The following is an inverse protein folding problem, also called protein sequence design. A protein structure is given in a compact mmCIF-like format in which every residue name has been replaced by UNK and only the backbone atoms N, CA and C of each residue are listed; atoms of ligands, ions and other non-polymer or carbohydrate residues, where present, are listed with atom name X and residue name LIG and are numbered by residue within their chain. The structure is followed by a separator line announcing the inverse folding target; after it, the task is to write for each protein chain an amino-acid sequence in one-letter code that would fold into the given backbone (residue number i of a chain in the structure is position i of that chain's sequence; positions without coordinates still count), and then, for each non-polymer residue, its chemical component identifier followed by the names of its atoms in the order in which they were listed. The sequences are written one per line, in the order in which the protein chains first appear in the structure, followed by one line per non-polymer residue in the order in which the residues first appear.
data_IF_375613340115
#
_entry.id   IF_375613340115
#
_cell.length_a   1.000
_cell.length_b   1.000
_cell.length_c   1.000
_cell.angle_alpha   90.00
_cell.angle_beta   90.00
_cell.angle_gamma   90.00
#
_symmetry.space_group_name_H-M   'P 1'
#
loop_
_entity.id
_entity.type
_entity.pdbx_description
1 polymer ?
#
# COMPACT_ATOMS: atom_id res chain seq x y z
N UNK A 1 -57.93 -73.95 -29.28
CA UNK A 1 -56.63 -73.30 -29.18
C UNK A 1 -56.13 -73.03 -30.42
N UNK A 2 -56.08 -71.42 -30.62
CA UNK A 2 -56.14 -70.85 -32.11
C UNK A 2 -54.65 -69.93 -32.13
N UNK A 3 -54.15 -70.65 -33.09
CA UNK A 3 -52.58 -70.73 -32.92
C UNK A 3 -52.51 -68.92 -33.23
N UNK A 4 -53.26 -68.05 -33.70
CA UNK A 4 -53.20 -66.80 -34.29
C UNK A 4 -52.93 -66.14 -32.71
N UNK A 5 -54.36 -66.35 -32.16
CA UNK A 5 -54.36 -65.69 -30.68
C UNK A 5 -52.99 -65.95 -29.91
N UNK A 6 -52.30 -66.82 -29.91
CA UNK A 6 -51.12 -67.17 -28.82
C UNK A 6 -49.64 -66.01 -29.83
N UNK A 7 -49.79 -65.94 -31.18
CA UNK A 7 -49.15 -65.13 -32.24
C UNK A 7 -49.47 -63.78 -31.88
N UNK A 8 -50.85 -63.47 -31.75
CA UNK A 8 -51.04 -61.50 -31.34
C UNK A 8 -50.78 -61.51 -29.40
N UNK A 9 -50.76 -62.32 -28.67
CA UNK A 9 -50.72 -61.79 -27.57
C UNK A 9 -49.41 -62.29 -27.66
N UNK A 10 -48.19 -62.99 -27.91
CA UNK A 10 -47.05 -62.83 -27.74
C UNK A 10 -46.13 -61.80 -28.13
N UNK A 11 -46.91 -61.11 -30.10
CA UNK A 11 -46.29 -60.23 -29.94
C UNK A 11 -46.75 -58.70 -29.67
N UNK A 12 -47.66 -58.73 -29.12
CA UNK A 12 -48.05 -57.45 -27.96
C UNK A 12 -47.33 -57.71 -26.51
N UNK A 13 -46.87 -58.56 -25.88
CA UNK A 13 -46.08 -58.74 -24.80
C UNK A 13 -44.43 -58.09 -25.39
N UNK A 14 -44.44 -58.74 -26.06
CA UNK A 14 -42.84 -58.18 -26.77
C UNK A 14 -42.90 -56.79 -26.84
N UNK A 15 -43.61 -56.51 -27.71
CA UNK A 15 -43.91 -54.68 -28.06
C UNK A 15 -43.97 -54.19 -26.53
N UNK A 16 -44.98 -54.11 -25.31
CA UNK A 16 -44.85 -53.97 -24.40
C UNK A 16 -43.34 -53.87 -23.75
N UNK A 17 -42.60 -55.17 -23.81
CA UNK A 17 -41.99 -55.07 -22.77
C UNK A 17 -40.66 -54.23 -23.56
N UNK A 18 -40.34 -54.04 -24.94
CA UNK A 18 -39.39 -52.98 -25.83
C UNK A 18 -39.65 -51.95 -25.55
N UNK A 19 -41.62 -51.17 -25.16
CA UNK A 19 -41.76 -50.26 -24.86
C UNK A 19 -41.37 -49.63 -23.71
N UNK A 20 -41.28 -50.95 -22.88
CA UNK A 20 -40.97 -50.48 -21.24
C UNK A 20 -39.12 -50.38 -20.94
N UNK A 21 -38.90 -50.87 -21.75
CA UNK A 21 -37.32 -51.55 -21.82
C UNK A 21 -36.79 -50.16 -22.31
N UNK A 22 -37.13 -49.75 -23.45
CA UNK A 22 -36.95 -48.46 -24.02
C UNK A 22 -37.24 -47.23 -23.38
N UNK A 23 -38.32 -46.79 -22.30
CA UNK A 23 -38.44 -45.72 -21.33
C UNK A 23 -37.58 -45.94 -20.54
N UNK A 24 -37.23 -47.41 -20.16
CA UNK A 24 -36.55 -47.26 -18.88
C UNK A 24 -34.96 -46.38 -18.94
N UNK A 25 -34.40 -47.33 -20.13
CA UNK A 25 -33.19 -46.58 -20.30
C UNK A 25 -33.44 -45.15 -20.72
N UNK A 26 -34.04 -44.71 -21.52
CA UNK A 26 -33.64 -43.48 -21.64
C UNK A 26 -34.16 -42.63 -20.02
N UNK A 27 -34.99 -43.17 -19.21
CA UNK A 27 -35.00 -42.33 -17.89
C UNK A 27 -33.96 -42.73 -17.48
N UNK A 28 -33.10 -43.89 -17.04
CA UNK A 28 -31.95 -44.12 -16.30
C UNK A 28 -30.61 -43.13 -17.35
N UNK A 29 -30.69 -43.07 -18.50
CA UNK A 29 -29.42 -41.98 -19.19
C UNK A 29 -30.07 -40.69 -18.97
N UNK A 30 -31.35 -40.36 -18.76
CA UNK A 30 -31.85 -38.76 -18.12
C UNK A 30 -30.78 -38.53 -17.00
N UNK A 31 -31.49 -39.74 -16.36
CA UNK A 31 -30.89 -39.44 -14.69
C UNK A 31 -29.40 -39.51 -14.50
N UNK A 32 -28.49 -39.94 -15.22
CA UNK A 32 -27.24 -40.22 -15.17
C UNK A 32 -26.61 -38.40 -15.65
N UNK A 33 -27.26 -38.42 -16.63
CA UNK A 33 -26.51 -36.88 -17.61
C UNK A 33 -27.21 -35.91 -16.81
N UNK A 34 -27.77 -35.73 -15.94
CA UNK A 34 -28.16 -34.77 -15.24
C UNK A 34 -27.43 -34.56 -13.87
N UNK A 35 -27.45 -35.78 -13.29
CA UNK A 35 -26.44 -36.13 -12.14
C UNK A 35 -24.67 -35.68 -12.40
N UNK A 36 -24.42 -36.12 -13.51
CA UNK A 36 -23.02 -35.76 -14.33
C UNK A 36 -22.92 -34.42 -14.12
N UNK A 37 -24.09 -33.78 -15.11
CA UNK A 37 -24.31 -32.06 -15.55
C UNK A 37 -24.04 -31.60 -13.50
N UNK A 38 -25.29 -32.03 -13.07
CA UNK A 38 -25.19 -31.06 -11.23
C UNK A 38 -24.00 -31.31 -10.28
N UNK A 39 -22.87 -32.96 -11.10
CA UNK A 39 -21.94 -32.37 -9.97
C UNK A 39 -21.00 -31.59 -10.81
N UNK A 40 -20.54 -32.00 -12.28
CA UNK A 40 -19.99 -30.86 -12.63
C UNK A 40 -19.99 -29.48 -12.51
N UNK A 41 -21.54 -28.54 -12.31
CA UNK A 41 -21.68 -27.49 -12.39
C UNK A 41 -21.14 -27.09 -10.71
N UNK A 42 -21.88 -28.17 -9.52
CA UNK A 42 -21.15 -28.08 -8.34
C UNK A 42 -19.77 -28.20 -8.00
N UNK A 43 -18.85 -28.58 -8.68
CA UNK A 43 -17.30 -28.43 -8.97
C UNK A 43 -17.26 -27.46 -9.80
N UNK A 44 -17.52 -26.99 -10.74
CA UNK A 44 -17.50 -25.52 -11.33
C UNK A 44 -17.75 -24.30 -10.38
N UNK A 45 -18.63 -24.64 -9.88
CA UNK A 45 -19.31 -23.89 -9.17
C UNK A 45 -18.27 -23.20 -7.11
N UNK A 46 -17.96 -24.40 -7.37
CA UNK A 46 -16.84 -24.80 -5.63
C UNK A 46 -15.25 -24.16 -6.57
N UNK A 47 -14.96 -24.69 -7.77
CA UNK A 47 -13.74 -23.91 -8.20
C UNK A 47 -13.56 -22.59 -8.03
N UNK A 48 -14.56 -22.35 -9.02
CA UNK A 48 -14.93 -20.33 -9.02
C UNK A 48 -15.25 -19.88 -7.34
N UNK A 49 -15.61 -20.05 -6.50
CA UNK A 49 -15.78 -19.85 -5.63
C UNK A 49 -14.15 -19.67 -4.73
N UNK A 50 -13.85 -20.90 -4.57
CA UNK A 50 -12.54 -21.07 -4.29
C UNK A 50 -11.23 -19.94 -5.33
N UNK A 51 -11.31 -19.63 -6.59
CA UNK A 51 -10.52 -18.44 -7.00
C UNK A 51 -10.73 -17.03 -6.79
N UNK A 52 -12.39 -16.93 -6.44
CA UNK A 52 -12.78 -15.79 -6.13
C UNK A 52 -12.08 -15.46 -4.39
N UNK A 53 -11.89 -16.29 -3.62
CA UNK A 53 -11.95 -16.13 -2.49
C UNK A 53 -10.28 -15.94 -2.34
N UNK A 54 -9.55 -16.76 -2.82
CA UNK A 54 -8.03 -16.65 -3.44
C UNK A 54 -7.50 -15.32 -3.84
N UNK A 55 -8.26 -14.89 -5.24
CA UNK A 55 -7.99 -13.70 -5.25
C UNK A 55 -8.47 -12.32 -4.66
N UNK A 56 -9.92 -12.50 -3.68
CA UNK A 56 -9.97 -11.70 -2.40
C UNK A 56 -8.93 -11.44 -1.50
N UNK A 57 -7.80 -12.62 -0.96
CA UNK A 57 -6.91 -12.40 -0.40
C UNK A 57 -6.23 -11.37 -0.79
N UNK A 58 -5.75 -12.03 -1.92
CA UNK A 58 -4.13 -11.54 -2.31
C UNK A 58 -4.95 -9.88 -2.59
N UNK A 59 -5.90 -9.27 -2.90
CA UNK A 59 -6.26 -8.47 -3.19
C UNK A 59 -6.12 -7.67 -1.86
N UNK A 60 -6.94 -8.20 -0.34
CA UNK A 60 -7.01 -7.48 0.77
C UNK A 60 -5.40 -7.63 1.10
N UNK A 61 -4.59 -7.99 0.98
CA UNK A 61 -3.21 -8.33 1.68
C UNK A 61 -2.35 -7.18 0.90
N UNK A 62 -2.52 -6.86 -0.94
CA UNK A 62 -1.67 -5.94 -1.32
C UNK A 62 -2.37 -4.63 -0.89
N UNK A 63 -3.77 -4.47 -0.19
CA UNK A 63 -4.25 -3.59 -0.16
C UNK A 63 -4.01 -3.21 1.75
N UNK A 64 -3.32 -3.61 2.22
CA UNK A 64 -2.96 -3.96 3.44
C UNK A 64 -1.27 -3.55 3.64
N UNK A 65 -0.50 -3.48 2.47
CA UNK A 65 0.53 -3.61 2.12
C UNK A 65 0.73 -1.62 2.19
N UNK A 66 -0.08 -1.46 0.97
CA UNK A 66 0.00 -0.42 0.57
C UNK A 66 -0.78 0.98 1.52
N UNK A 67 -1.43 0.19 2.32
CA UNK A 67 -2.08 1.69 3.12
C UNK A 67 -1.34 1.57 4.41
N UNK A 68 0.11 0.95 4.89
CA UNK A 68 0.82 0.25 5.55
C UNK A 68 2.00 1.70 5.16
N UNK A 69 1.97 1.65 3.93
CA UNK A 69 2.91 2.14 3.53
C UNK A 69 2.57 3.94 2.94
N UNK A 70 1.64 3.83 2.99
CA UNK A 70 1.29 5.20 2.55
C UNK A 70 1.59 5.93 3.94
N UNK A 71 1.08 5.59 4.89
CA UNK A 71 0.96 6.05 6.32
C UNK A 71 2.26 6.30 6.46
N UNK A 72 3.35 5.51 6.03
CA UNK A 72 4.72 5.81 6.54
C UNK A 72 5.47 6.84 5.60
N UNK A 73 4.91 6.85 4.83
CA UNK A 73 5.12 8.33 3.79
C UNK A 73 4.84 9.00 4.31
N UNK A 74 3.41 9.94 5.00
CA UNK A 74 2.49 10.62 5.26
C UNK A 74 3.15 11.16 6.57
N UNK A 75 3.63 10.14 7.72
CA UNK A 75 4.25 10.37 8.57
C UNK A 75 5.78 10.88 8.30
N UNK A 76 6.29 10.82 8.06
CA UNK A 76 8.06 11.25 7.44
C UNK A 76 7.82 12.68 6.96
N UNK A 77 6.87 13.15 5.96
CA UNK A 77 6.48 14.28 5.13
C UNK A 77 6.19 14.79 5.90
N UNK A 78 4.79 14.28 6.46
CA UNK A 78 3.76 15.69 7.04
C UNK A 78 3.78 15.83 8.04
N UNK A 79 4.47 14.83 9.65
CA UNK A 79 4.78 15.11 10.53
C UNK A 79 5.81 15.49 11.05
N UNK A 80 6.64 14.98 10.83
CA UNK A 80 8.21 14.22 11.23
C UNK A 80 9.26 15.94 11.04
N UNK A 81 9.27 16.00 9.53
CA UNK A 81 9.97 17.21 9.18
C UNK A 81 9.06 18.44 9.40
N UNK A 82 7.65 18.59 9.40
CA UNK A 82 7.54 19.77 9.82
C UNK A 82 7.20 19.99 11.68
N UNK A 83 7.29 19.22 12.22
CA UNK A 83 7.73 19.02 13.43
C UNK A 83 9.02 19.53 13.97
N UNK A 84 10.12 19.25 12.92
CA UNK A 84 11.72 19.51 12.96
C UNK A 84 11.92 21.22 12.83
N UNK A 85 10.64 21.47 11.93
CA UNK A 85 10.80 22.94 11.65
C UNK A 85 10.34 23.94 12.64
N UNK A 86 8.75 23.26 12.85
CA UNK A 86 8.16 23.88 13.84
C UNK A 86 8.48 24.51 15.16
N UNK A 87 9.40 23.38 15.87
CA UNK A 87 10.50 23.27 17.12
C UNK A 87 11.39 24.10 17.04
N UNK A 88 12.04 23.93 15.67
CA UNK A 88 13.61 24.70 15.25
C UNK A 88 13.01 26.17 15.54
N UNK A 89 12.06 26.59 14.81
CA UNK A 89 11.15 28.38 14.71
C UNK A 89 11.39 28.52 16.18
N UNK A 90 9.93 27.56 16.89
CA UNK A 90 9.91 27.84 18.49
C UNK A 90 11.36 28.41 19.21
N UNK A 91 12.10 26.99 19.31
CA UNK A 91 13.02 27.14 19.86
C UNK A 91 14.34 28.49 20.07
N UNK A 92 14.24 28.76 18.66
CA UNK A 92 15.41 30.01 17.92
C UNK A 92 14.77 31.15 18.67
N UNK A 93 13.46 31.46 18.86
CA UNK A 93 12.30 32.20 19.18
C UNK A 93 12.97 32.78 20.27
N UNK A 94 12.35 31.37 21.71
CA UNK A 94 12.92 31.19 23.09
C UNK A 94 14.11 32.15 23.04
N UNK A 95 15.41 31.42 22.32
CA UNK A 95 16.71 32.09 22.34
C UNK A 95 16.76 33.48 22.29
N UNK A 96 16.22 34.01 21.17
CA UNK A 96 16.08 35.37 21.07
C UNK A 96 15.65 36.45 21.89
N UNK A 97 14.34 35.27 22.76
CA UNK A 97 13.91 36.52 23.79
C UNK A 97 14.68 36.49 25.20
N UNK A 98 15.20 35.44 25.34
CA UNK A 98 16.43 35.02 26.72
C UNK A 98 17.59 34.24 26.27
N UNK A 99 18.52 34.52 25.65
CA UNK A 99 19.72 33.95 25.56
C UNK A 99 20.57 33.48 26.50
N UNK A 100 19.78 32.93 27.86
CA UNK A 100 20.30 32.45 29.00
C UNK A 100 20.99 30.90 28.35
N UNK A 101 21.99 30.56 28.73
CA UNK A 101 22.47 28.96 28.63
C UNK A 101 21.86 27.74 29.05
N UNK A 102 20.21 27.87 29.77
CA UNK A 102 19.81 27.13 29.99
C UNK A 102 18.84 27.08 29.01
N UNK A 103 18.60 28.26 28.38
CA UNK A 103 17.35 28.00 27.05
C UNK A 103 18.39 27.81 25.83
N UNK A 104 19.29 28.01 25.40
CA UNK A 104 20.47 27.63 24.34
C UNK A 104 20.75 26.21 24.66
N UNK A 105 21.19 25.41 25.94
CA UNK A 105 20.94 24.44 26.07
C UNK A 105 19.77 23.40 25.85
N UNK A 106 18.62 24.10 26.54
CA UNK A 106 17.12 23.16 26.03
C UNK A 106 16.83 23.31 24.43
N UNK A 107 16.89 24.14 23.49
CA UNK A 107 17.13 24.29 22.19
C UNK A 107 17.89 23.43 21.44
N UNK A 108 19.25 23.07 22.26
CA UNK A 108 20.27 22.35 21.07
C UNK A 108 19.76 21.23 21.63
N UNK A 109 19.05 20.41 22.87
CA UNK A 109 18.67 19.21 23.35
C UNK A 109 17.54 18.71 22.38
N UNK A 110 16.76 19.37 21.97
CA UNK A 110 15.07 19.90 21.68
C UNK A 110 15.06 19.12 20.18
N UNK A 111 16.39 20.02 19.62
CA UNK A 111 16.70 19.64 18.59
C UNK A 111 17.17 18.51 18.05
N UNK A 112 18.01 18.03 18.87
CA UNK A 112 18.88 16.74 18.55
C UNK A 112 17.66 15.42 19.23
N UNK A 113 17.03 15.60 19.74
CA UNK A 113 16.11 14.38 20.24
C UNK A 113 15.24 14.68 18.34
N UNK A 114 14.79 15.64 18.15
CA UNK A 114 13.71 15.26 16.78
C UNK A 114 14.91 14.89 15.56
N UNK A 115 15.47 15.31 15.57
CA UNK A 115 16.34 14.73 14.52
C UNK A 115 16.48 13.72 14.68
N UNK A 116 16.99 12.42 16.21
CA UNK A 116 17.00 11.29 16.06
C UNK A 116 15.49 10.50 15.68
N UNK A 117 14.17 11.38 15.95
CA UNK A 117 13.29 11.25 15.95
C UNK A 117 13.13 10.75 14.44
N UNK A 118 13.26 11.95 13.60
CA UNK A 118 13.17 11.90 12.52
C UNK A 118 13.93 11.36 11.61
N UNK A 119 15.20 10.76 11.99
CA UNK A 119 15.79 9.60 11.51
C UNK A 119 15.61 8.28 11.62
N UNK A 120 15.09 7.83 13.03
CA UNK A 120 14.41 6.73 13.28
C UNK A 120 13.03 6.60 12.37
N UNK A 121 11.85 7.44 11.78
CA UNK A 121 10.70 7.62 10.80
C UNK A 121 11.52 7.00 9.11
N UNK A 122 12.80 7.55 9.30
CA UNK A 122 13.18 7.37 8.16
C UNK A 122 14.06 6.09 7.96
N UNK A 123 14.67 5.47 8.91
CA UNK A 123 15.45 4.10 8.64
C UNK A 123 14.22 3.00 8.84
N UNK A 124 12.90 3.50 9.40
CA UNK A 124 11.86 2.28 10.11
C UNK A 124 11.02 2.50 7.75
N UNK A 125 10.89 3.68 7.65
CA UNK A 125 10.45 3.87 6.27
C UNK A 125 11.70 2.82 5.36
N UNK A 126 12.84 3.10 5.13
CA UNK A 126 13.89 2.79 4.29
C UNK A 126 13.98 1.24 4.40
N UNK A 127 13.71 0.28 5.85
CA UNK A 127 13.46 -1.25 5.94
C UNK A 127 11.79 -1.60 5.63
N UNK A 128 11.01 -0.95 5.74
CA UNK A 128 9.77 -0.98 5.31
C UNK A 128 9.23 -1.25 3.94
N UNK A 129 10.16 -0.49 2.94
CA UNK A 129 10.15 -0.45 1.64
C UNK A 129 10.56 -1.66 0.72
N UNK A 130 11.07 -2.50 1.47
CA UNK A 130 11.74 -3.43 0.80
C UNK A 130 10.43 -4.83 0.85
N UNK A 131 9.41 -4.69 1.65
CA UNK A 131 8.19 -5.36 1.90
C UNK A 131 7.27 -4.93 0.69
N UNK A 132 7.06 -4.14 0.11
CA UNK A 132 6.18 -2.87 -1.08
C UNK A 132 6.90 -3.59 -2.50
N UNK A 133 8.36 -3.60 -2.46
CA UNK A 133 9.17 -4.16 -3.94
C UNK A 133 8.52 -5.60 -3.65
N UNK A 134 8.10 -6.32 -3.41
CA UNK A 134 7.68 -7.55 -3.35
C UNK A 134 6.28 -8.01 -4.66
N UNK A 135 5.30 -6.78 -3.72
CA UNK A 135 4.30 -6.96 -4.71
C UNK A 135 3.96 -5.56 -5.46
N UNK A 136 5.09 -4.41 -6.00
CA UNK A 136 4.51 -3.78 -6.53
C UNK A 136 5.05 -4.08 -7.72
N UNK A 137 4.35 -3.14 -8.94
CA UNK A 137 4.79 -3.60 -10.57
C UNK A 137 5.75 -2.69 -10.34
N UNK A 138 5.97 -2.74 -11.64
CA UNK A 138 7.21 -2.27 -12.57
C UNK A 138 7.33 -0.68 -12.11
N UNK A 139 5.86 0.16 -13.04
CA UNK A 139 6.10 1.42 -12.52
C UNK A 139 6.24 1.96 -10.99
N UNK A 140 5.26 1.17 -10.06
CA UNK A 140 5.19 1.24 -8.82
C UNK A 140 6.69 1.34 -8.21
N UNK A 141 7.76 0.53 -8.52
CA UNK A 141 8.99 0.18 -8.60
C UNK A 141 9.51 1.36 -8.96
N UNK A 142 9.63 1.78 -10.04
CA UNK A 142 10.15 3.67 -10.75
C UNK A 142 10.15 4.54 -9.82
N UNK A 143 9.01 4.63 -9.19
CA UNK A 143 8.34 5.83 -8.40
C UNK A 143 9.11 5.95 -7.18
N UNK A 144 8.64 4.67 -6.41
CA UNK A 144 9.71 4.00 -5.28
C UNK A 144 10.80 4.19 -5.50
N UNK A 145 11.88 3.77 -5.55
CA UNK A 145 13.24 4.07 -5.99
C UNK A 145 13.42 5.58 -6.30
N UNK A 146 12.61 6.25 -7.16
CA UNK A 146 13.06 8.27 -7.30
C UNK A 146 12.67 8.29 -5.67
N UNK A 147 11.50 7.89 -5.36
CA UNK A 147 11.21 8.79 -3.45
C UNK A 147 12.02 8.13 -2.63
N UNK A 148 12.90 7.24 -2.82
CA UNK A 148 13.99 6.81 -1.94
C UNK A 148 15.54 8.01 -1.79
N UNK A 149 15.55 7.87 -3.61
CA UNK A 149 16.86 8.77 -3.76
C UNK A 149 16.31 10.28 -3.14
N UNK A 150 15.17 10.87 -3.41
CA UNK A 150 14.44 12.21 -2.85
C UNK A 150 14.82 12.32 -1.18
N UNK A 151 14.47 10.88 -0.81
CA UNK A 151 14.61 11.35 0.39
C UNK A 151 16.02 11.28 1.38
N UNK A 152 16.64 10.05 0.63
CA UNK A 152 18.18 10.43 1.19
C UNK A 152 18.47 11.69 1.14
N UNK A 153 18.38 12.35 -0.01
CA UNK A 153 18.82 13.87 -0.20
C UNK A 153 17.97 15.02 0.59
N UNK A 154 17.00 14.46 0.55
CA UNK A 154 16.44 16.09 1.64
C UNK A 154 17.09 15.10 3.21
N UNK A 155 17.17 13.90 3.46
CA UNK A 155 17.81 13.89 5.04
C UNK A 155 19.29 14.02 5.18
N UNK A 156 19.66 14.18 4.37
CA UNK A 156 21.31 14.38 4.15
C UNK A 156 21.23 16.44 4.32
N UNK A 157 20.77 16.87 3.44
CA UNK A 157 20.39 18.31 3.27
C UNK A 157 19.63 18.84 4.72
N UNK A 158 18.94 18.36 5.18
CA UNK A 158 18.35 18.27 7.12
C UNK A 158 19.11 18.43 7.78
N UNK A 159 20.00 17.12 7.58
CA UNK A 159 21.37 16.61 8.99
C UNK A 159 22.61 18.13 8.95
N UNK A 160 22.85 18.37 7.10
CA UNK A 160 23.79 19.68 7.61
C UNK A 160 23.20 20.96 7.85
N UNK A 161 21.85 21.37 7.65
CA UNK A 161 21.23 22.31 8.01
C UNK A 161 21.34 22.46 9.64
N UNK A 162 20.55 21.27 10.31
CA UNK A 162 20.93 21.00 11.78
C UNK A 162 22.56 21.41 12.23
N UNK A 163 23.32 20.87 11.59
CA UNK A 163 25.01 20.75 12.32
C UNK A 163 25.61 22.15 12.01
N UNK A 164 25.10 22.50 10.86
CA UNK A 164 25.44 24.37 10.69
C UNK A 164 24.87 24.78 11.47
N UNK A 165 23.57 24.93 11.78
CA UNK A 165 22.29 25.43 12.89
C UNK A 165 23.73 25.50 14.14
N UNK A 166 23.64 23.91 14.97
CA UNK A 166 23.99 23.79 16.08
C UNK A 166 25.82 24.31 15.87
N UNK A 167 26.50 24.55 14.90
CA UNK A 167 28.27 25.08 15.22
C UNK A 167 27.78 26.61 14.93
N UNK A 168 26.72 27.39 14.62
CA UNK A 168 26.58 28.58 14.24
C UNK A 168 25.79 29.00 15.27
N UNK A 169 25.06 28.34 16.74
CA UNK A 169 24.00 28.63 17.85
C UNK A 169 24.45 30.06 18.37
N UNK A 170 25.77 30.00 18.59
CA UNK A 170 26.51 31.64 19.38
C UNK A 170 25.86 33.23 18.27
N UNK A 171 25.96 32.79 17.01
CA UNK A 171 25.21 33.73 15.91
C UNK A 171 23.67 33.94 15.72
N UNK A 172 23.17 32.92 16.68
CA UNK A 172 21.70 33.25 16.77
C UNK A 172 21.44 34.49 17.82
N UNK A 173 22.30 35.00 19.03
CA UNK A 173 22.54 35.81 19.80
C UNK A 173 23.14 37.07 19.67
N UNK A 174 23.79 36.91 18.33
CA UNK A 174 25.13 38.09 18.04
C UNK A 174 24.74 38.51 16.97
N UNK A 175 23.77 37.95 15.62
CA UNK A 175 23.53 38.29 14.43
C UNK A 175 22.33 37.49 14.32
N UNK A 176 20.98 37.74 15.14
CA UNK A 176 19.93 37.34 14.72
C UNK A 176 19.05 37.66 13.48
N UNK A 177 19.43 38.68 12.49
CA UNK A 177 18.85 38.75 11.68
C UNK A 177 19.46 38.03 10.25
N UNK A 178 20.52 37.93 10.12
CA UNK A 178 21.40 37.31 9.51
C UNK A 178 20.91 35.94 9.48
N UNK A 179 20.59 35.16 10.78
CA UNK A 179 20.70 33.91 10.85
C UNK A 179 19.22 33.14 10.78
N UNK A 180 18.00 34.18 10.91
CA UNK A 180 17.00 34.00 10.33
C UNK A 180 16.85 33.94 8.79
N UNK A 181 17.60 34.92 8.46
CA UNK A 181 17.40 34.93 7.07
C UNK A 181 17.84 33.49 5.82
N UNK A 182 19.21 32.76 6.61
CA UNK A 182 19.87 31.97 6.44
C UNK A 182 18.76 30.39 6.68
N UNK A 183 18.02 30.13 7.28
CA UNK A 183 17.08 29.47 7.98
C UNK A 183 15.89 29.53 7.22
N UNK A 184 15.82 31.01 6.57
CA UNK A 184 14.56 31.21 5.92
C UNK A 184 14.82 30.63 4.32
N UNK A 185 15.84 30.92 3.24
CA UNK A 185 16.26 30.58 2.40
C UNK A 185 16.40 29.01 2.26
N UNK A 186 17.01 28.33 3.73
CA UNK A 186 17.13 27.37 3.81
C UNK A 186 16.03 26.26 3.33
N UNK A 187 14.67 26.90 4.55
CA UNK A 187 13.38 26.75 4.61
C UNK A 187 12.47 26.53 3.03
N UNK A 188 12.82 28.03 2.61
CA UNK A 188 12.47 28.18 0.79
C UNK A 188 12.97 27.20 0.01
N UNK A 189 14.47 26.95 -0.11
CA UNK A 189 14.94 25.70 -0.80
C UNK A 189 14.34 24.53 -0.47
N UNK A 190 14.30 24.20 0.74
CA UNK A 190 13.78 22.80 1.25
C UNK A 190 12.29 22.58 0.42
N UNK A 191 11.45 23.31 0.47
CA UNK A 191 10.11 23.14 0.05
C UNK A 191 9.73 23.52 -1.33
N UNK A 192 10.47 23.96 -1.56
CA UNK A 192 10.44 24.09 -3.26
C UNK A 192 11.08 23.58 -4.45
N UNK A 193 12.17 22.69 -4.01
CA UNK A 193 13.51 22.19 -4.47
C UNK A 193 12.33 20.36 -4.23
N UNK A 194 13.79 19.63 -3.51
CA UNK A 194 13.36 18.18 -3.03
C UNK A 194 11.76 17.83 -2.35
N UNK A 195 11.88 18.92 -1.54
CA UNK A 195 10.56 18.79 -0.47
C UNK A 195 9.44 18.35 -1.48
N UNK A 196 9.22 19.87 -2.31
CA UNK A 196 7.97 19.35 -3.61
C UNK A 196 8.26 18.20 -4.42
N UNK A 197 9.19 17.68 -4.83
CA UNK A 197 9.71 16.59 -5.86
C UNK A 197 8.93 15.37 -4.83
N UNK A 198 9.27 15.32 -3.45
CA UNK A 198 8.98 14.28 -2.55
C UNK A 198 7.47 14.47 -2.64
N UNK A 199 6.55 15.41 -2.56
CA UNK A 199 5.51 15.31 -2.33
C UNK A 199 4.71 14.91 -3.51
N UNK A 200 5.17 15.34 -4.71
CA UNK A 200 4.34 14.95 -6.43
C UNK A 200 5.06 13.91 -6.55
N UNK A 201 6.15 12.95 -6.30
CA UNK A 201 6.04 11.47 -6.13
C UNK A 201 5.23 10.58 -4.91
N UNK A 202 5.20 11.54 -3.97
CA UNK A 202 4.20 11.06 -2.53
C UNK A 202 2.54 10.27 -3.85
N UNK A 203 2.16 11.70 -4.64
CA UNK A 203 1.17 12.13 -5.11
C UNK A 203 1.05 10.80 -5.84
N UNK A 204 2.00 10.21 -6.75
CA UNK A 204 2.05 9.71 -8.00
C UNK A 204 1.97 8.08 -7.78
N UNK A 205 2.92 8.27 -6.42
CA UNK A 205 2.66 6.46 -5.78
C UNK A 205 1.38 6.21 -5.40
N UNK A 206 0.81 7.23 -4.76
CA UNK A 206 -0.37 6.85 -4.41
C UNK A 206 -1.57 6.71 -5.59
N UNK A 207 -1.36 7.56 -6.27
CA UNK A 207 -2.76 7.28 -7.96
C UNK A 207 -1.82 6.04 -8.53
N UNK A 208 -0.45 5.22 -8.16
CA UNK A 208 -0.60 4.11 -9.10
C UNK A 208 -0.87 3.13 -7.89
N UNK A 209 -0.71 3.09 -6.70
CA UNK A 209 -1.35 1.76 -5.99
C UNK A 209 -2.79 1.61 -6.18
N UNK A 210 -3.64 2.47 -6.54
CA UNK A 210 -4.68 2.81 -7.11
C UNK A 210 -5.00 2.05 -7.81
N UNK A 211 -4.16 2.57 -9.08
CA UNK A 211 -4.31 1.90 -10.41
C UNK A 211 -3.94 -0.02 -10.09
N UNK A 212 -2.57 -0.14 -9.27
CA UNK A 212 -2.35 -1.67 -9.13
C UNK A 212 -3.76 -2.33 -8.83
N UNK A 213 -4.28 -1.46 -7.58
CA UNK A 213 -5.57 -1.91 -7.22
C UNK A 213 -7.00 -2.48 -7.58
N UNK A 214 -6.59 -1.69 -9.16
CA UNK A 214 -8.08 -1.49 -9.75
C UNK A 214 -9.15 -0.53 -9.06
N UNK A 215 -8.90 0.60 -8.48
CA UNK A 215 -9.60 1.63 -7.75
C UNK A 215 -9.98 2.53 -8.78
N UNK A 216 -9.45 2.77 -9.64
CA UNK A 216 -9.52 4.09 -11.21
C UNK A 216 -9.70 3.33 -12.21
#
# INVERSE_FOLDING_TARGET
MDLVAIISTSALVTAVINVIGVFWIKERLKQSIKHEYDQDLAKLKSELEFDLDKQKKLYEGKLSIYKKYYTLMDSYTAKSRKALFDGFQTGIIDVLNDPSDSNTTDYIRNMLALQGDVSEIFLTFKNEINGLRLEAGEKLLKLLDEYVISLEITQEKTVEFLQWMNANATKFITNPEETNRISQEYMATELNGEGKKLIDLQNQIFLEMRNELGIV
#
